data_IF_185412574951
#
_entry.id   IF_185412574951
#
_cell.length_a   1.000
_cell.length_b   1.000
_cell.length_c   1.000
_cell.angle_alpha   90.00
_cell.angle_beta   90.00
_cell.angle_gamma   90.00
#
_symmetry.space_group_name_H-M   'P 1'
#
loop_
_entity.id
_entity.type
_entity.pdbx_description
1 polymer ?
#
# COMPACT_ATOMS: atom_id res chain seq x y z
N UNK A 1 -2.31 38.99 -4.51
CA UNK A 1 -1.17 40.10 -3.99
C UNK A 1 -0.61 38.32 -3.41
N UNK A 2 0.63 38.31 -3.48
CA UNK A 2 1.44 37.26 -2.83
C UNK A 2 2.37 37.06 -1.49
N UNK A 3 2.05 35.98 -1.01
CA UNK A 3 3.39 36.12 0.18
C UNK A 3 3.54 34.21 -0.10
N UNK A 4 4.95 33.78 -0.76
CA UNK A 4 5.37 32.43 0.15
C UNK A 4 6.26 32.95 0.79
N UNK A 5 6.79 31.80 1.28
CA UNK A 5 7.61 31.31 2.62
C UNK A 5 7.72 31.90 3.71
N UNK A 6 7.97 30.68 4.65
CA UNK A 6 8.60 30.66 5.45
C UNK A 6 9.21 29.30 6.11
N UNK A 7 10.30 28.72 5.41
CA UNK A 7 10.67 27.29 5.87
C UNK A 7 11.40 27.75 7.54
N UNK A 8 10.52 27.01 8.68
CA UNK A 8 11.30 27.11 9.79
C UNK A 8 12.43 25.68 9.90
N UNK A 9 13.30 26.48 10.19
CA UNK A 9 15.11 26.00 10.57
C UNK A 9 14.61 26.00 12.06
N UNK A 10 14.91 24.69 12.28
CA UNK A 10 15.16 24.28 14.03
C UNK A 10 16.20 25.35 14.35
N UNK A 11 16.04 25.86 15.43
CA UNK A 11 17.04 26.69 16.23
C UNK A 11 17.03 26.27 17.59
N UNK A 12 18.38 25.91 17.75
CA UNK A 12 18.88 25.67 19.11
C UNK A 12 18.99 26.51 20.12
N UNK A 13 18.47 26.39 21.05
CA UNK A 13 19.48 27.54 22.18
C UNK A 13 18.94 26.01 23.44
N UNK A 14 20.06 26.38 24.68
CA UNK A 14 20.51 25.84 25.88
C UNK A 14 19.84 26.86 26.74
N UNK A 15 18.53 26.70 27.51
CA UNK A 15 19.47 27.03 28.94
C UNK A 15 18.46 26.47 29.80
N UNK A 16 19.72 26.30 30.76
CA UNK A 16 19.96 25.88 31.68
C UNK A 16 19.31 26.65 33.23
N UNK A 17 17.98 26.07 33.24
CA UNK A 17 17.98 25.96 35.25
C UNK A 17 16.32 25.83 35.00
N UNK A 18 15.72 24.43 35.98
CA UNK A 18 15.49 24.49 37.39
C UNK A 18 14.34 24.89 37.29
N UNK A 19 12.96 24.49 37.49
CA UNK A 19 12.17 24.63 38.26
C UNK A 19 10.94 23.28 37.82
N UNK A 20 10.17 22.32 38.83
CA UNK A 20 9.03 21.73 38.85
C UNK A 20 8.07 21.96 38.37
N UNK A 21 7.38 20.67 37.64
CA UNK A 21 5.86 21.32 37.21
C UNK A 21 4.96 21.59 35.67
N UNK A 22 4.46 20.42 35.42
CA UNK A 22 3.23 20.58 34.59
C UNK A 22 3.58 21.45 33.21
N UNK A 23 4.03 20.57 32.26
CA UNK A 23 3.56 20.33 30.63
C UNK A 23 3.78 19.17 30.02
N UNK A 24 3.02 17.96 30.74
CA UNK A 24 2.95 17.10 29.42
C UNK A 24 1.83 17.20 28.58
N UNK A 25 1.97 18.29 27.76
CA UNK A 25 1.60 17.99 26.18
C UNK A 25 2.46 17.12 25.29
N UNK A 26 2.83 15.89 25.16
CA UNK A 26 2.89 15.12 24.34
C UNK A 26 1.85 15.04 23.37
N UNK A 27 2.05 16.08 22.39
CA UNK A 27 1.17 16.34 20.89
C UNK A 27 1.76 14.76 20.34
N UNK A 28 0.97 13.53 20.57
CA UNK A 28 0.88 12.27 19.73
C UNK A 28 0.45 12.70 18.26
N UNK A 29 1.53 12.94 17.47
CA UNK A 29 1.15 12.96 16.31
C UNK A 29 1.10 11.62 15.44
N UNK A 30 0.02 11.34 15.71
CA UNK A 30 -0.60 9.63 15.51
C UNK A 30 -1.08 10.13 13.59
N UNK A 31 -0.44 10.04 13.07
CA UNK A 31 -0.73 9.62 11.93
C UNK A 31 -1.78 8.74 11.93
N UNK A 32 -3.60 9.12 11.73
CA UNK A 32 -3.83 8.04 11.59
C UNK A 32 -4.17 7.54 10.14
N UNK A 33 -3.11 6.33 10.02
CA UNK A 33 -3.23 5.57 8.25
C UNK A 33 -4.75 5.27 8.53
N UNK A 34 -5.41 6.35 7.60
CA UNK A 34 -7.00 6.19 6.93
C UNK A 34 -7.24 4.25 6.90
N UNK A 35 -8.13 3.92 7.70
CA UNK A 35 -8.81 2.48 8.39
C UNK A 35 -8.76 1.55 6.44
N UNK A 36 -9.06 2.63 5.27
CA UNK A 36 -9.36 1.87 3.72
C UNK A 36 -7.78 1.97 3.11
N UNK A 37 -6.67 2.15 4.04
CA UNK A 37 -5.47 2.45 2.97
C UNK A 37 -5.19 0.72 2.80
N UNK A 38 -4.74 0.46 1.22
CA UNK A 38 -4.74 -1.01 0.89
C UNK A 38 -3.21 -1.02 1.06
N UNK A 39 -2.14 -2.24 2.08
CA UNK A 39 -1.28 -2.45 2.18
C UNK A 39 -0.86 -3.79 1.81
N UNK A 40 -0.26 -4.79 0.84
CA UNK A 40 0.23 -5.82 0.47
C UNK A 40 1.57 -5.85 0.80
N UNK A 41 2.05 -6.92 1.81
CA UNK A 41 3.89 -7.01 1.55
C UNK A 41 3.91 -8.44 0.50
N UNK A 42 4.67 -7.99 -0.40
CA UNK A 42 5.05 -9.24 -1.58
C UNK A 42 6.12 -10.01 -1.07
N UNK A 43 5.74 -11.65 -1.01
CA UNK A 43 5.97 -12.27 -1.26
C UNK A 43 6.60 -13.07 -2.24
N UNK A 44 6.13 -13.28 -3.13
CA UNK A 44 6.59 -13.90 -4.56
C UNK A 44 6.43 -13.13 -5.76
N UNK A 45 7.03 -13.11 -6.28
CA UNK A 45 7.39 -12.33 -7.92
C UNK A 45 7.49 -13.38 -8.65
N UNK A 46 6.95 -13.83 -9.92
CA UNK A 46 6.82 -14.73 -10.87
C UNK A 46 6.83 -14.14 -12.45
N UNK A 47 7.67 -14.12 -13.07
CA UNK A 47 7.87 -13.61 -14.47
C UNK A 47 6.62 -14.59 -15.53
N UNK A 48 5.92 -14.04 -16.14
CA UNK A 48 4.93 -14.33 -16.97
C UNK A 48 5.56 -13.89 -18.47
N UNK A 49 5.54 -15.36 -19.17
CA UNK A 49 6.12 -15.33 -20.14
C UNK A 49 4.74 -16.16 -21.34
N UNK A 50 3.75 -15.82 -20.79
CA UNK A 50 2.81 -16.26 -21.85
C UNK A 50 2.82 -15.58 -23.34
N UNK A 51 2.48 -16.03 -24.12
CA UNK A 51 2.19 -15.38 -25.47
C UNK A 51 1.32 -14.57 -25.89
N UNK A 52 0.71 -14.62 -24.92
CA UNK A 52 -0.47 -13.23 -24.65
C UNK A 52 0.00 -12.15 -23.92
N UNK A 53 -0.26 -12.90 -21.96
CA UNK A 53 0.37 -12.34 -20.97
C UNK A 53 1.86 -12.34 -20.77
N UNK A 54 2.34 -10.87 -20.46
CA UNK A 54 4.10 -10.09 -20.53
C UNK A 54 3.86 -9.61 -19.30
N UNK A 55 4.70 -9.87 -18.80
CA UNK A 55 5.06 -9.34 -17.26
C UNK A 55 5.57 -9.77 -16.19
N UNK A 56 4.93 -9.36 -15.00
CA UNK A 56 4.90 -9.78 -14.03
C UNK A 56 4.04 -10.51 -13.37
N UNK A 57 4.09 -11.45 -12.36
CA UNK A 57 2.60 -11.58 -11.06
C UNK A 57 3.15 -11.56 -9.91
N UNK A 58 2.70 -11.05 -8.89
CA UNK A 58 3.46 -10.63 -7.56
C UNK A 58 2.01 -11.11 -6.73
N UNK A 59 2.74 -11.87 -5.77
CA UNK A 59 1.97 -12.68 -4.68
C UNK A 59 2.27 -11.74 -3.26
N UNK A 60 1.11 -11.87 -2.38
CA UNK A 60 1.01 -11.55 -0.88
C UNK A 60 -0.31 -11.55 -0.46
N UNK A 61 0.23 -11.80 1.09
CA UNK A 61 -1.15 -11.44 1.60
C UNK A 61 -1.75 -9.84 2.13
N UNK A 62 -2.68 -9.87 1.78
CA UNK A 62 -3.73 -8.30 2.33
C UNK A 62 -3.16 -7.95 3.86
N UNK A 63 -2.49 -7.07 3.96
CA UNK A 63 -2.53 -6.87 5.65
C UNK A 63 -3.54 -5.60 6.23
N UNK A 64 -3.91 -4.96 5.24
CA UNK A 64 -4.85 -3.65 5.80
C UNK A 64 -5.25 -3.91 4.82
N UNK A 65 -7.13 -3.37 4.51
CA UNK A 65 -7.61 -2.43 3.57
C UNK A 65 -8.33 -3.51 2.75
N UNK A 66 -8.27 -2.93 1.67
CA UNK A 66 -9.24 -3.35 0.19
C UNK A 66 -8.62 -3.10 -0.92
N UNK A 67 -8.55 -3.57 -1.91
CA UNK A 67 -8.17 -3.48 -3.51
C UNK A 67 -9.17 -3.95 -4.44
N UNK A 68 -9.77 -3.14 -5.14
CA UNK A 68 -10.91 -3.85 -6.46
C UNK A 68 -9.89 -3.66 -7.81
N UNK A 69 -9.99 -4.35 -8.84
CA UNK A 69 -9.67 -4.26 -9.83
C UNK A 69 -9.55 -2.22 -10.42
N UNK A 70 -8.71 -2.52 -11.51
CA UNK A 70 -8.20 -0.87 -11.72
C UNK A 70 -8.52 0.32 -10.49
N UNK A 71 -8.01 -0.12 -9.13
CA UNK A 71 -7.60 0.79 -8.77
C UNK A 71 -6.07 0.89 -8.58
N UNK A 72 -5.61 2.28 -8.43
CA UNK A 72 -4.35 2.33 -8.20
C UNK A 72 -3.48 2.12 -7.36
N UNK A 73 -2.08 1.91 -7.60
CA UNK A 73 -1.16 1.35 -6.57
C UNK A 73 0.24 1.99 -6.47
N UNK A 74 0.63 1.67 -5.34
CA UNK A 74 2.27 1.98 -5.59
C UNK A 74 2.80 1.15 -4.82
N UNK A 75 3.74 0.71 -5.56
CA UNK A 75 5.42 -0.36 -4.87
C UNK A 75 6.39 0.10 -4.33
N UNK A 76 6.48 0.41 -2.88
CA UNK A 76 7.86 1.32 -2.23
C UNK A 76 8.51 0.36 -1.96
N UNK A 77 9.82 0.49 -2.05
CA UNK A 77 11.60 -0.61 -1.53
C UNK A 77 11.57 0.61 -0.53
N UNK A 78 12.04 0.19 0.69
CA UNK A 78 12.54 1.05 1.63
C UNK A 78 11.81 2.10 2.04
N UNK A 79 10.47 2.50 2.03
CA UNK A 79 9.41 3.81 1.73
C UNK A 79 9.69 4.34 0.53
N UNK A 80 10.66 4.16 -0.40
CA UNK A 80 10.56 5.04 -1.79
C UNK A 80 9.79 4.32 -2.52
N UNK A 81 9.25 5.21 -3.04
CA UNK A 81 8.27 4.57 -4.72
C UNK A 81 9.06 3.73 -5.76
N UNK A 82 8.93 2.90 -6.30
CA UNK A 82 9.76 1.98 -7.21
C UNK A 82 8.64 1.88 -8.57
N UNK A 83 7.98 1.40 -8.38
CA UNK A 83 6.59 1.24 -9.18
C UNK A 83 5.12 1.72 -9.27
N UNK A 84 4.69 1.86 -10.04
CA UNK A 84 2.95 2.64 -9.91
C UNK A 84 2.16 1.95 -11.04
N UNK A 85 1.04 1.23 -10.88
CA UNK A 85 0.49 0.07 -11.62
C UNK A 85 -1.06 0.92 -11.03
N UNK A 86 -1.88 0.31 -12.09
CA UNK A 86 -3.04 -0.14 -11.58
C UNK A 86 -3.40 -1.82 -11.30
N UNK A 87 -4.61 -2.19 -10.19
CA UNK A 87 -4.48 -3.64 -10.15
C UNK A 87 -5.56 -4.42 -11.01
N UNK A 88 -4.83 -5.73 -10.97
CA UNK A 88 -5.64 -6.61 -11.92
C UNK A 88 -5.16 -7.78 -11.18
N UNK A 89 -6.61 -8.36 -10.81
CA UNK A 89 -6.49 -9.72 -9.69
C UNK A 89 -6.64 -10.94 -10.48
N UNK A 90 -5.31 -11.55 -10.37
CA UNK A 90 -5.26 -12.98 -11.22
C UNK A 90 -5.85 -13.99 -10.75
N UNK A 91 -5.54 -14.44 -9.44
CA UNK A 91 -6.20 -15.57 -8.47
C UNK A 91 -6.13 -14.61 -7.01
N UNK A 92 -7.22 -15.70 -6.14
CA UNK A 92 -7.35 -15.56 -4.95
C UNK A 92 -7.31 -16.58 -4.60
N UNK A 93 -6.32 -16.98 -3.29
CA UNK A 93 -6.37 -18.30 -2.71
C UNK A 93 -7.86 -18.68 -2.04
N UNK A 94 -8.43 -19.74 -2.16
CA UNK A 94 -9.09 -20.60 -1.33
C UNK A 94 -10.86 -19.64 -1.99
N UNK A 95 -10.90 -18.83 -3.02
CA UNK A 95 -11.95 -18.62 -3.98
C UNK A 95 -12.98 -20.22 -3.92
N UNK A 96 -13.99 -19.88 -3.27
CA UNK A 96 -15.19 -20.94 -3.82
C UNK A 96 -15.83 -20.68 -5.24
N UNK A 97 -15.91 -19.33 -5.33
CA UNK A 97 -16.98 -19.02 -6.37
C UNK A 97 -16.25 -18.92 -7.22
N UNK A 98 -14.84 -18.89 -8.40
CA UNK A 98 -14.39 -17.80 -9.37
C UNK A 98 -15.21 -17.34 -10.24
N UNK A 99 -16.05 -17.79 -10.40
CA UNK A 99 -17.55 -17.32 -11.48
C UNK A 99 -18.14 -16.16 -11.75
N UNK A 100 -18.53 -16.18 -9.92
CA UNK A 100 -18.97 -14.37 -9.20
C UNK A 100 -18.26 -13.40 -8.86
N UNK A 101 -16.75 -13.72 -9.05
CA UNK A 101 -16.02 -13.02 -8.85
C UNK A 101 -15.59 -11.46 -9.14
N UNK A 102 -16.41 -10.91 -8.17
CA UNK A 102 -16.28 -9.47 -8.37
C UNK A 102 -14.72 -8.35 -8.57
N UNK A 103 -14.01 -9.09 -8.75
CA UNK A 103 -12.79 -8.41 -8.56
C UNK A 103 -12.06 -7.29 -7.93
N UNK A 104 -12.62 -7.38 -6.34
CA UNK A 104 -12.30 -7.24 -4.72
C UNK A 104 -11.65 -7.74 -4.36
N UNK A 105 -10.63 -7.68 -3.73
CA UNK A 105 -9.93 -8.48 -2.15
C UNK A 105 -9.76 -8.11 -0.76
N UNK A 106 -9.99 -8.40 0.33
CA UNK A 106 -9.96 -7.68 1.51
C UNK A 106 -8.42 -8.63 2.12
N UNK A 107 -8.74 -7.70 3.32
CA UNK A 107 -7.85 -7.72 3.78
C UNK A 107 -7.59 -9.65 4.55
N UNK A 108 -6.70 -9.86 4.89
CA UNK A 108 -6.45 -11.03 4.64
C UNK A 108 -6.35 -12.36 4.04
N UNK A 109 -7.24 -12.25 2.79
CA UNK A 109 -7.05 -12.80 1.64
C UNK A 109 -4.91 -12.67 1.03
N UNK A 110 -4.78 -14.11 0.30
CA UNK A 110 -3.56 -14.09 -0.44
C UNK A 110 -3.97 -14.23 -1.39
N UNK A 111 -3.19 -13.19 -2.41
CA UNK A 111 -3.76 -12.78 -3.78
C UNK A 111 -2.56 -12.70 -4.52
N UNK A 112 -2.85 -12.92 -6.14
CA UNK A 112 -1.81 -13.00 -7.10
C UNK A 112 -1.94 -11.91 -8.10
N UNK A 113 -1.29 -10.70 -7.81
CA UNK A 113 -1.94 -9.52 -8.99
C UNK A 113 -0.70 -9.78 -10.02
N UNK A 114 -1.26 -9.00 -11.52
CA UNK A 114 -0.43 -8.84 -12.62
C UNK A 114 0.04 -7.48 -12.62
N UNK A 115 0.96 -7.36 -12.98
CA UNK A 115 1.73 -6.20 -13.63
C UNK A 115 2.47 -6.21 -15.23
N UNK A 116 1.61 -5.83 -15.88
CA UNK A 116 1.87 -5.49 -17.41
C UNK A 116 3.28 -5.42 -17.68
N UNK A 117 3.76 -4.17 -17.46
CA UNK A 117 4.83 -3.39 -18.12
C UNK A 117 6.48 -3.69 -16.58
N UNK A 118 5.66 -5.01 -15.86
CA UNK A 118 7.15 -5.04 -14.53
C UNK A 118 7.70 -6.20 -15.16
N UNK A 119 9.00 -5.87 -14.72
CA UNK A 119 10.17 -6.99 -15.09
C UNK A 119 10.72 -7.66 -13.82
N UNK A 120 10.92 -8.63 -13.34
CA UNK A 120 11.44 -9.47 -12.48
C UNK A 120 12.30 -9.05 -11.70
N UNK A 121 13.31 -8.19 -12.25
CA UNK A 121 14.45 -7.35 -11.31
C UNK A 121 13.84 -5.95 -10.77
N UNK A 122 12.58 -5.37 -10.78
CA UNK A 122 12.56 -4.23 -10.55
C UNK A 122 11.14 -4.73 -9.14
N UNK A 123 11.31 -5.68 -8.85
CA UNK A 123 10.43 -5.81 -7.81
C UNK A 123 11.19 -6.72 -7.08
N UNK A 124 11.00 -6.94 -5.70
CA UNK A 124 11.65 -7.95 -4.98
C UNK A 124 10.21 -8.62 -3.96
N UNK A 125 10.63 -9.63 -3.32
CA UNK A 125 9.54 -10.48 -1.63
C UNK A 125 10.54 -8.91 -0.99
N UNK A 126 9.46 -8.61 -0.27
CA UNK A 126 9.65 -7.58 1.04
C UNK A 126 9.27 -6.25 0.40
N UNK A 127 8.70 -5.81 -0.77
CA UNK A 127 8.48 -4.49 -1.11
C UNK A 127 7.16 -4.84 -0.26
N UNK A 128 6.46 -3.57 -0.60
CA UNK A 128 5.25 -3.16 0.10
C UNK A 128 4.06 -2.41 -0.92
N UNK A 129 3.39 -3.11 -1.55
CA UNK A 129 2.10 -1.95 -2.40
C UNK A 129 1.42 -1.68 -1.03
N UNK A 130 0.81 -0.60 -1.44
CA UNK A 130 0.00 0.56 -0.99
C UNK A 130 -0.76 1.43 -1.71
N UNK A 131 -2.16 1.58 -1.43
CA UNK A 131 -2.81 2.64 -2.10
C UNK A 131 -3.29 3.15 -1.09
N UNK A 132 -4.30 4.75 -1.37
CA UNK A 132 -4.66 5.16 -0.72
C UNK A 132 -5.99 5.66 -0.76
N UNK A 133 -6.20 5.08 -1.89
CA UNK A 133 -7.81 5.23 -3.05
C UNK A 133 -8.23 3.84 -3.66
N UNK A 134 -8.96 3.60 -3.14
CA UNK A 134 -9.70 1.81 -3.13
C UNK A 134 -11.24 2.30 -3.55
N UNK A 135 -11.47 1.37 -4.69
CA UNK A 135 -12.80 1.63 -5.13
C UNK A 135 -13.80 0.16 -4.42
N UNK A 136 -13.49 -0.42 -3.58
CA UNK A 136 -14.33 -1.22 -3.26
C UNK A 136 -15.63 -1.10 -2.46
N UNK A 137 -16.49 -1.63 -2.33
CA UNK A 137 -18.16 -1.68 -2.18
C UNK A 137 -17.82 -1.82 -0.51
N UNK A 138 -19.35 -1.36 0.00
CA UNK A 138 -19.35 -1.68 1.09
C UNK A 138 -20.27 -3.67 1.23
N UNK A 139 -18.88 -3.83 1.08
CA UNK A 139 -19.47 -5.51 1.27
C UNK A 139 -17.95 -6.57 1.25
N UNK A 140 -17.81 -7.02 2.13
CA UNK A 140 -16.49 -8.04 2.36
C UNK A 140 -17.27 -9.27 1.73
N UNK A 141 -16.60 -9.84 0.38
CA UNK A 141 -16.37 -11.13 0.30
C UNK A 141 -17.62 -11.84 0.98
N UNK A 142 -18.83 -12.19 0.56
CA UNK A 142 -19.35 -13.34 0.94
C UNK A 142 -18.10 -14.35 0.75
N UNK A 143 -17.71 -15.23 1.83
CA UNK A 143 -17.04 -16.03 2.03
C UNK A 143 -17.45 -17.67 1.71
#
# INVERSE_FOLDING_TARGET
MPLKIINVACQTRSYAALFLAITLAMHIVGCEKSSNDFQMTVDRVDELNGMILKGISISGKIESGCIANDDAFVIKRNGKPIHNNTTRVLNVQDLKDPDNFGGEVFTGDYVTLYIPDGKKQDIAPGDILSSNTTSCGKGSAEK
#
